data_IF_934807616567
#
_entry.id   IF_934807616567
#
_cell.length_a   1.000
_cell.length_b   1.000
_cell.length_c   1.000
_cell.angle_alpha   90.00
_cell.angle_beta   90.00
_cell.angle_gamma   90.00
#
_symmetry.space_group_name_H-M   'P 1'
#
loop_
_entity.id
_entity.type
_entity.pdbx_description
1 polymer ?
#
# COMPACT_ATOMS: atom_id res chain seq x y z
N UNK A 1 0.48 -22.97 -6.50
CA UNK A 1 -1.14 -23.85 -6.22
C UNK A 1 -1.52 -23.08 -7.50
N UNK A 2 -2.29 -23.28 -8.24
CA UNK A 2 -3.35 -22.75 -9.13
C UNK A 2 -4.50 -22.34 -8.43
N UNK A 3 -4.98 -21.30 -8.78
CA UNK A 3 -5.42 -20.32 -8.40
C UNK A 3 -6.71 -20.75 -7.59
N UNK A 4 -7.43 -21.78 -8.02
CA UNK A 4 -8.65 -22.13 -8.28
C UNK A 4 -9.76 -20.87 -8.64
N UNK A 5 -9.19 -20.82 -9.86
CA UNK A 5 -10.49 -19.63 -10.15
C UNK A 5 -10.96 -20.41 -11.54
N UNK A 6 -11.90 -19.86 -12.18
CA UNK A 6 -12.24 -20.35 -13.24
C UNK A 6 -11.92 -19.40 -14.45
N UNK A 7 -12.36 -19.82 -15.65
CA UNK A 7 -11.65 -19.13 -16.66
C UNK A 7 -11.51 -17.56 -16.80
N UNK A 8 -13.06 -17.36 -16.33
CA UNK A 8 -13.29 -16.19 -16.52
C UNK A 8 -13.19 -15.05 -15.32
N UNK A 9 -12.79 -15.47 -14.40
CA UNK A 9 -12.36 -14.90 -12.94
C UNK A 9 -10.87 -14.45 -13.23
N UNK A 10 -10.23 -15.74 -13.98
CA UNK A 10 -8.58 -15.61 -14.38
C UNK A 10 -8.52 -14.31 -15.30
N UNK A 11 -9.00 -14.18 -16.02
CA UNK A 11 -9.10 -13.10 -16.97
C UNK A 11 -10.03 -11.93 -16.78
N UNK A 12 -10.67 -11.92 -15.42
CA UNK A 12 -11.08 -10.48 -14.92
C UNK A 12 -10.00 -9.98 -14.21
N UNK A 13 -9.57 -10.77 -13.49
CA UNK A 13 -7.93 -10.53 -12.63
C UNK A 13 -6.99 -9.84 -13.28
N UNK A 14 -6.78 -10.50 -14.41
CA UNK A 14 -5.75 -9.93 -15.62
C UNK A 14 -6.26 -8.55 -16.00
N UNK A 15 -7.27 -8.61 -16.16
CA UNK A 15 -8.04 -6.98 -17.12
C UNK A 15 -8.18 -5.99 -15.65
N UNK A 16 -7.79 -6.66 -14.21
CA UNK A 16 -7.71 -5.83 -13.17
C UNK A 16 -6.87 -5.28 -13.17
N UNK A 17 -5.21 -5.69 -13.31
CA UNK A 17 -4.00 -5.90 -13.21
C UNK A 17 -3.08 -5.05 -14.33
N UNK A 18 -3.91 -4.45 -15.93
CA UNK A 18 -3.41 -3.95 -16.77
C UNK A 18 -3.32 -2.69 -16.76
N UNK A 19 -3.54 -1.64 -15.42
CA UNK A 19 -3.27 -0.38 -15.61
C UNK A 19 -4.40 0.51 -16.50
N UNK A 20 -5.71 -0.58 -16.76
CA UNK A 20 -6.63 0.20 -18.02
C UNK A 20 -7.74 0.96 -16.77
N UNK A 21 -8.08 2.07 -17.14
CA UNK A 21 -9.36 1.98 -15.71
C UNK A 21 -10.57 1.76 -16.88
N UNK A 22 -12.05 0.65 -16.54
CA UNK A 22 -12.69 0.61 -17.39
C UNK A 22 -13.75 0.75 -16.62
N UNK A 23 -15.40 0.94 -17.24
CA UNK A 23 -16.44 0.53 -16.10
C UNK A 23 -16.73 -0.21 -16.08
N UNK A 24 -18.14 -0.26 -15.44
CA UNK A 24 -18.45 -2.48 -15.32
C UNK A 24 -18.80 -2.68 -16.51
N UNK A 25 -19.59 -2.03 -16.99
CA UNK A 25 -20.49 -2.21 -18.36
C UNK A 25 -19.04 -2.88 -19.15
N UNK A 26 -17.90 -2.12 -19.33
CA UNK A 26 -16.85 -2.51 -20.39
C UNK A 26 -16.50 -3.72 -19.70
N UNK A 27 -15.96 -3.91 -18.75
CA UNK A 27 -15.82 -5.56 -18.20
C UNK A 27 -16.60 -6.55 -18.57
N UNK A 28 -17.85 -6.31 -18.27
CA UNK A 28 -18.89 -7.42 -18.80
C UNK A 28 -18.33 -7.65 -20.72
N UNK A 29 -18.78 -6.52 -20.86
CA UNK A 29 -18.51 -6.65 -22.41
C UNK A 29 -17.58 -7.72 -22.91
N UNK A 30 -15.93 -6.95 -22.68
CA UNK A 30 -15.17 -7.67 -22.86
C UNK A 30 -14.92 -9.10 -22.13
N UNK A 31 -15.63 -9.32 -21.60
CA UNK A 31 -15.54 -11.19 -20.74
C UNK A 31 -16.87 -11.58 -21.10
N UNK A 32 -17.58 -11.06 -22.22
CA UNK A 32 -18.90 -11.54 -22.29
C UNK A 32 -19.64 -12.09 -21.45
N UNK A 33 -20.10 -11.58 -20.15
CA UNK A 33 -21.11 -11.55 -19.24
C UNK A 33 -21.66 -10.72 -18.80
N UNK A 34 -22.81 -10.85 -17.60
CA UNK A 34 -23.27 -9.92 -17.11
C UNK A 34 -22.86 -9.31 -16.18
N UNK A 35 -23.39 -7.65 -16.39
CA UNK A 35 -22.58 -6.80 -15.45
C UNK A 35 -23.08 -6.97 -14.33
N UNK A 36 -24.21 -7.83 -13.52
CA UNK A 36 -24.20 -8.31 -12.52
C UNK A 36 -22.96 -9.23 -11.87
N UNK A 37 -22.73 -9.59 -12.78
CA UNK A 37 -21.29 -10.82 -12.66
C UNK A 37 -20.16 -9.70 -12.29
N UNK A 38 -19.82 -8.97 -12.76
CA UNK A 38 -18.50 -8.01 -12.46
C UNK A 38 -19.21 -7.13 -11.05
N UNK A 39 -20.01 -6.90 -11.00
CA UNK A 39 -20.53 -6.65 -9.07
C UNK A 39 -20.14 -7.48 -8.34
N UNK A 40 -20.84 -9.28 -8.69
CA UNK A 40 -20.00 -10.00 -7.66
C UNK A 40 -19.07 -10.42 -7.35
N UNK A 41 -17.98 -10.29 -9.06
CA UNK A 41 -16.73 -10.50 -9.05
C UNK A 41 -16.20 -9.56 -7.79
N UNK A 42 -16.07 -8.35 -7.77
CA UNK A 42 -15.65 -7.08 -7.20
C UNK A 42 -16.49 -6.99 -5.78
N UNK A 43 -17.14 -8.08 -5.19
CA UNK A 43 -17.71 -8.24 -3.96
C UNK A 43 -16.87 -9.34 -3.27
N UNK A 44 -16.13 -10.48 -4.37
CA UNK A 44 -15.40 -11.84 -4.06
C UNK A 44 -13.86 -11.69 -3.28
N UNK A 45 -13.97 -11.67 -2.17
CA UNK A 45 -12.66 -11.44 -1.15
C UNK A 45 -11.45 -12.22 -1.58
N UNK A 46 -11.72 -13.82 -2.64
CA UNK A 46 -10.63 -14.30 -2.54
C UNK A 46 -9.82 -13.62 -4.35
N UNK A 47 -11.35 -13.02 -5.28
CA UNK A 47 -10.29 -12.81 -6.05
C UNK A 47 -9.93 -11.24 -5.70
N UNK A 48 -10.10 -10.55 -4.48
CA UNK A 48 -9.47 -9.36 -4.01
C UNK A 48 -8.15 -9.57 -4.05
N UNK A 49 -8.61 -10.88 -3.40
CA UNK A 49 -6.41 -11.57 -2.77
C UNK A 49 -5.93 -11.62 -3.90
N UNK A 50 -6.56 -12.43 -4.73
CA UNK A 50 -5.53 -12.70 -5.70
C UNK A 50 -5.41 -11.61 -6.81
N UNK A 51 -5.98 -10.61 -6.36
CA UNK A 51 -5.84 -9.26 -7.54
C UNK A 51 -4.17 -8.29 -6.97
N UNK A 52 -4.67 -8.82 -5.27
CA UNK A 52 -3.20 -7.99 -4.56
C UNK A 52 -2.10 -8.55 -4.44
N UNK A 53 -2.39 -9.86 -4.44
CA UNK A 53 -1.00 -10.98 -4.34
C UNK A 53 -0.37 -10.29 -5.74
N UNK A 54 -0.93 -10.96 -7.00
CA UNK A 54 -0.67 -10.51 -8.48
C UNK A 54 0.27 -9.00 -8.47
N UNK A 55 -0.51 -8.09 -7.70
CA UNK A 55 0.07 -6.57 -7.75
C UNK A 55 1.08 -6.22 -7.42
N UNK A 56 1.30 -6.81 -6.25
CA UNK A 56 2.39 -6.71 -5.00
C UNK A 56 3.57 -7.51 -5.86
N UNK A 57 3.67 -8.93 -6.25
CA UNK A 57 4.39 -9.59 -7.27
C UNK A 57 5.11 -8.14 -8.10
N UNK A 58 3.99 -7.91 -8.49
CA UNK A 58 4.44 -6.43 -9.87
C UNK A 58 5.12 -5.50 -9.18
N UNK A 59 4.84 -5.28 -8.11
CA UNK A 59 5.38 -4.21 -7.54
C UNK A 59 6.82 -4.62 -6.98
N UNK A 60 6.82 -5.48 -6.51
CA UNK A 60 8.13 -6.30 -6.05
C UNK A 60 9.22 -5.92 -6.98
N UNK A 61 8.81 -6.59 -8.25
CA UNK A 61 9.42 -6.45 -9.55
C UNK A 61 10.20 -4.71 -9.91
N UNK A 62 9.14 -3.95 -9.57
CA UNK A 62 8.89 -2.54 -10.03
C UNK A 62 9.98 -2.01 -8.77
N UNK A 63 10.06 -2.65 -7.92
CA UNK A 63 10.94 -2.13 -6.75
C UNK A 63 12.24 -1.94 -7.38
N UNK A 64 13.38 -2.75 -8.16
CA UNK A 64 14.40 -3.28 -7.93
C UNK A 64 14.64 -2.10 -9.26
N UNK A 65 13.62 -2.09 -9.91
CA UNK A 65 13.52 -0.62 -11.30
C UNK A 65 13.72 0.61 -10.63
N UNK A 66 12.92 1.00 -9.72
CA UNK A 66 12.42 1.92 -9.12
C UNK A 66 14.23 2.11 -8.59
N UNK A 67 14.87 1.41 -8.00
CA UNK A 67 16.23 1.58 -7.36
C UNK A 67 17.07 2.51 -8.21
N UNK A 68 17.53 1.09 -9.51
CA UNK A 68 18.08 1.93 -10.36
C UNK A 68 17.82 3.40 -10.96
N UNK A 69 16.27 3.50 -10.90
CA UNK A 69 16.57 5.27 -10.98
C UNK A 69 16.58 6.10 -9.78
N UNK A 70 16.69 5.56 -9.26
CA UNK A 70 17.02 6.83 -7.90
C UNK A 70 18.41 7.01 -7.87
N UNK A 71 19.50 5.55 -8.08
CA UNK A 71 20.70 5.44 -8.73
C UNK A 71 21.09 6.36 -9.31
N UNK A 72 20.87 6.49 -10.72
CA UNK A 72 20.37 7.38 -11.78
C UNK A 72 20.12 9.03 -11.31
N UNK A 73 19.25 9.18 -10.91
CA UNK A 73 19.21 10.35 -10.37
C UNK A 73 19.93 11.02 -9.21
N UNK A 74 20.49 9.78 -8.21
CA UNK A 74 21.83 10.58 -7.42
C UNK A 74 22.97 10.72 -8.26
N UNK A 75 23.56 9.75 -9.06
CA UNK A 75 24.83 9.68 -10.00
C UNK A 75 24.84 10.09 -11.30
N UNK A 76 23.80 10.60 -11.64
CA UNK A 76 23.85 11.04 -13.16
C UNK A 76 24.06 12.45 -13.64
N UNK A 77 24.39 13.02 -14.30
CA UNK A 77 24.54 14.74 -14.56
C UNK A 77 23.10 15.28 -14.62
N UNK A 78 22.13 15.00 -15.07
CA UNK A 78 20.87 15.11 -15.27
C UNK A 78 19.99 15.44 -14.40
N UNK A 79 19.92 15.20 -13.25
CA UNK A 79 19.61 16.10 -12.38
C UNK A 79 19.75 16.73 -11.60
N UNK A 80 19.08 17.85 -11.48
CA UNK A 80 19.10 19.13 -10.30
C UNK A 80 19.51 18.67 -8.96
N UNK A 81 19.93 19.98 -8.01
CA UNK A 81 20.13 19.60 -6.91
C UNK A 81 19.10 19.28 -5.82
N UNK A 82 18.11 20.12 -6.18
CA UNK A 82 17.01 19.41 -5.16
C UNK A 82 16.51 18.25 -5.69
N UNK A 83 16.39 17.30 -6.63
CA UNK A 83 16.14 15.91 -7.23
C UNK A 83 16.91 15.16 -6.59
N UNK A 84 18.42 15.46 -6.68
CA UNK A 84 19.04 14.80 -5.83
C UNK A 84 19.16 14.73 -4.16
N UNK A 85 18.94 15.76 -3.76
CA UNK A 85 19.07 15.64 -1.99
C UNK A 85 17.75 15.15 -1.60
N UNK A 86 16.57 15.32 -2.63
CA UNK A 86 15.11 14.31 -2.33
C UNK A 86 15.15 12.55 -2.57
N UNK A 87 15.77 12.22 -3.36
CA UNK A 87 16.48 10.77 -3.77
C UNK A 87 17.87 10.79 -2.61
N UNK A 88 18.38 11.35 -2.00
CA UNK A 88 19.40 11.09 -0.90
C UNK A 88 18.15 10.47 0.27
N UNK A 89 17.77 11.36 0.19
CA UNK A 89 16.27 11.45 1.40
C UNK A 89 16.05 10.49 1.45
N UNK A 90 14.93 10.13 0.70
CA UNK A 90 14.40 8.90 0.00
C UNK A 90 15.64 7.66 0.38
N UNK A 91 16.56 7.37 -0.65
CA UNK A 91 17.50 6.28 -0.18
C UNK A 91 17.49 6.44 1.02
N UNK A 92 17.61 6.88 2.45
CA UNK A 92 18.32 6.97 3.36
C UNK A 92 17.41 6.11 4.29
N UNK A 93 16.35 6.94 4.10
CA UNK A 93 15.01 6.19 4.80
C UNK A 93 14.89 4.80 4.09
N UNK A 94 14.68 4.35 3.28
CA UNK A 94 14.61 2.83 3.25
C UNK A 94 15.89 2.01 3.58
N UNK A 95 16.81 2.62 3.85
CA UNK A 95 18.05 1.67 4.59
C UNK A 95 17.93 2.12 6.32
N UNK A 96 16.70 2.52 6.77
CA UNK A 96 16.55 3.25 7.84
C UNK A 96 17.69 4.05 8.97
N UNK A 97 18.53 4.86 7.79
CA UNK A 97 19.43 5.32 8.24
C UNK A 97 18.72 6.85 8.97
N UNK A 98 18.15 7.49 8.17
CA UNK A 98 16.85 8.50 8.75
C UNK A 98 15.52 7.85 9.28
N UNK A 99 15.49 8.07 10.59
CA UNK A 99 14.66 8.32 11.06
C UNK A 99 13.66 9.62 11.56
N UNK A 100 12.20 9.28 10.75
CA UNK A 100 11.61 10.90 11.47
C UNK A 100 11.11 10.77 12.70
N UNK A 101 11.75 11.72 13.59
CA UNK A 101 11.51 12.12 14.84
C UNK A 101 10.20 12.51 14.57
N UNK A 102 9.42 11.74 15.58
CA UNK A 102 7.78 12.55 15.89
C UNK A 102 8.37 12.41 17.30
N UNK A 103 8.08 13.86 17.56
CA UNK A 103 7.91 14.28 18.82
C UNK A 103 6.62 13.88 19.13
N UNK A 104 6.33 13.06 20.22
CA UNK A 104 5.04 12.77 20.49
C UNK A 104 5.06 13.93 21.95
N UNK A 105 4.21 15.22 21.41
CA UNK A 105 3.66 15.66 23.03
C UNK A 105 2.55 14.91 23.39
N UNK A 106 2.57 14.37 24.68
CA UNK A 106 0.97 13.32 24.93
C UNK A 106 0.98 14.57 26.26
N UNK A 107 -0.46 15.63 26.16
CA UNK A 107 -0.79 16.23 26.89
C UNK A 107 -2.14 15.38 27.59
N UNK A 108 -1.63 14.80 28.81
CA UNK A 108 -2.72 14.19 29.60
C UNK A 108 -3.68 15.40 30.12
N UNK A 109 -4.94 15.98 29.91
CA UNK A 109 -5.79 16.74 30.61
C UNK A 109 -6.44 15.62 31.51
N UNK A 110 -6.20 15.19 32.58
CA UNK A 110 -7.04 14.43 33.51
C UNK A 110 -8.26 15.74 33.79
N UNK A 111 -9.30 15.00 33.41
CA UNK A 111 -10.87 15.56 34.05
C UNK A 111 -11.35 15.13 35.10
N UNK A 112 -11.01 14.30 35.76
CA UNK A 112 -10.98 13.83 37.14
C UNK A 112 -10.02 13.64 38.03
N UNK A 113 -9.70 14.04 39.34
CA UNK A 113 -8.43 14.34 39.99
C UNK A 113 -8.77 12.94 40.67
N UNK A 114 -10.08 12.62 41.02
CA UNK A 114 -10.64 11.51 42.27
C UNK A 114 -9.84 10.18 41.47
N UNK A 115 -10.44 10.02 39.83
CA UNK A 115 -9.80 8.71 39.23
C UNK A 115 -8.79 8.38 38.51
N UNK A 116 -7.89 9.42 38.80
CA UNK A 116 -6.26 9.40 38.83
C UNK A 116 -5.76 9.31 40.07
N UNK A 117 -6.14 9.46 41.20
CA UNK A 117 -5.53 9.47 42.56
C UNK A 117 -5.64 7.73 42.49
N UNK A 118 -6.96 6.69 42.38
CA UNK A 118 -7.18 5.76 42.50
C UNK A 118 -6.33 4.34 41.89
N UNK A 119 -5.91 5.04 40.45
CA UNK A 119 -5.40 4.62 39.15
C UNK A 119 -3.55 4.45 39.76
N UNK A 120 -3.01 5.53 39.76
CA UNK A 120 -1.95 5.40 40.47
C UNK A 120 -1.59 5.19 41.68
N UNK A 121 -2.35 4.92 43.28
CA UNK A 121 -2.05 3.99 43.98
C UNK A 121 -2.21 2.50 43.38
N UNK A 122 -3.05 2.01 42.66
CA UNK A 122 -2.98 0.33 41.98
C UNK A 122 -1.87 0.01 41.50
N UNK A 123 -1.43 1.11 40.54
CA UNK A 123 0.03 1.31 39.60
C UNK A 123 1.13 1.07 40.42
N UNK A 124 1.48 1.75 41.82
CA UNK A 124 2.22 1.72 42.72
C UNK A 124 2.40 0.92 43.85
N UNK A 125 1.16 0.14 44.20
CA UNK A 125 1.26 -0.98 45.13
C UNK A 125 0.57 -0.34 46.63
N UNK A 126 0.38 0.59 46.65
CA UNK A 126 -0.28 1.55 48.41
C UNK A 126 -1.53 0.90 48.98
#
# INVERSE_FOLDING_TARGET
MKSGLTALQENYVELMLDGVVRTNQAYADILGCDIRTIYKMKQNEKLSREIERRADISLKTSLSNAYGVLEDILFSGGSTNGEKLKALDLYLKTQGKLKEKQDVDTTITVKDADTAAAELDRLLGM
#
